data_IF_433580564291
#
_entry.id   IF_433580564291
#
_cell.length_a   1.000
_cell.length_b   1.000
_cell.length_c   1.000
_cell.angle_alpha   90.00
_cell.angle_beta   90.00
_cell.angle_gamma   90.00
#
_symmetry.space_group_name_H-M   'P 1'
#
loop_
_entity.id
_entity.type
_entity.pdbx_description
1 polymer ?
#
# COMPACT_ATOMS: atom_id res chain seq x y z
N UNK A 1 -19.53 -3.82 -12.01
CA UNK A 1 -18.67 -4.71 -11.93
C UNK A 1 -17.30 -4.55 -13.56
N UNK A 2 -17.78 -3.82 -14.30
CA UNK A 2 -16.97 -3.59 -15.51
C UNK A 2 -16.61 -1.99 -15.94
N UNK A 3 -16.90 -1.14 -15.16
CA UNK A 3 -16.32 0.03 -15.34
C UNK A 3 -15.15 0.34 -14.81
N UNK A 4 -14.54 -0.65 -13.67
CA UNK A 4 -13.33 -0.29 -12.59
C UNK A 4 -12.35 -1.15 -13.63
N UNK A 5 -12.27 -1.61 -14.56
CA UNK A 5 -11.18 -2.22 -15.41
C UNK A 5 -10.54 -1.06 -16.21
N UNK A 6 -11.57 -0.14 -16.83
CA UNK A 6 -11.07 0.22 -18.32
C UNK A 6 -10.01 1.10 -17.81
N UNK A 7 -10.12 1.95 -16.16
CA UNK A 7 -9.31 3.02 -16.13
C UNK A 7 -8.08 2.09 -15.65
N UNK A 8 -7.57 1.13 -15.30
CA UNK A 8 -6.21 0.57 -15.72
C UNK A 8 -5.60 0.01 -16.68
N UNK A 9 -6.50 0.06 -17.39
CA UNK A 9 -6.28 -0.56 -19.03
C UNK A 9 -5.73 0.55 -20.05
N UNK A 10 -5.12 1.68 -19.54
CA UNK A 10 -4.60 2.10 -20.57
C UNK A 10 -4.75 2.65 -21.90
N UNK A 11 -5.74 1.83 -22.39
CA UNK A 11 -6.22 1.80 -23.42
C UNK A 11 -7.13 3.34 -24.04
N UNK A 12 -6.79 4.50 -24.02
CA UNK A 12 -6.84 5.23 -24.34
C UNK A 12 -5.72 6.04 -25.29
N UNK A 13 -5.29 5.42 -26.90
CA UNK A 13 -4.19 5.64 -27.57
C UNK A 13 -5.44 7.15 -28.52
N UNK A 14 -5.45 7.83 -27.67
CA UNK A 14 -5.27 9.35 -28.48
C UNK A 14 -3.63 9.25 -29.08
N UNK A 15 -3.74 9.22 -30.71
CA UNK A 15 -2.19 9.90 -30.54
C UNK A 15 -1.94 10.92 -30.56
N UNK A 16 -1.89 11.51 -28.84
CA UNK A 16 -1.20 12.67 -28.83
C UNK A 16 -0.22 12.82 -29.05
N UNK A 17 -0.39 13.77 -30.61
CA UNK A 17 0.92 13.97 -31.42
C UNK A 17 1.98 14.83 -30.21
N UNK A 18 2.87 14.39 -30.05
CA UNK A 18 3.70 14.75 -28.93
C UNK A 18 4.15 16.00 -29.28
N UNK A 19 3.74 17.46 -28.46
CA UNK A 19 4.27 19.06 -28.82
C UNK A 19 5.99 18.91 -28.95
N UNK A 20 6.13 19.76 -29.75
CA UNK A 20 7.51 19.23 -30.72
C UNK A 20 8.32 20.10 -29.55
N UNK A 21 8.02 21.15 -28.09
CA UNK A 21 9.00 21.43 -26.68
C UNK A 21 9.16 19.98 -25.93
N UNK A 22 8.36 19.05 -26.27
CA UNK A 22 9.27 17.67 -25.25
C UNK A 22 10.16 17.14 -26.10
N UNK A 23 10.58 17.36 -27.51
CA UNK A 23 11.74 16.61 -27.84
C UNK A 23 13.19 16.58 -27.58
N UNK A 24 13.57 17.33 -26.47
CA UNK A 24 14.90 17.50 -25.87
C UNK A 24 14.42 16.54 -24.60
N UNK A 25 13.91 15.68 -24.06
CA UNK A 25 13.59 15.01 -22.65
C UNK A 25 13.81 13.81 -23.67
N UNK A 26 15.24 13.80 -23.83
CA UNK A 26 15.69 12.13 -24.53
C UNK A 26 16.07 11.15 -23.09
N UNK A 27 16.12 11.57 -21.94
CA UNK A 27 15.90 10.65 -20.76
C UNK A 27 15.20 9.21 -20.82
N UNK A 28 15.58 8.22 -21.24
CA UNK A 28 14.63 7.00 -20.93
C UNK A 28 14.76 6.59 -19.26
N UNK A 29 15.22 7.28 -19.09
CA UNK A 29 15.80 7.07 -17.43
C UNK A 29 14.54 7.10 -16.66
N UNK A 30 14.42 6.20 -15.45
CA UNK A 30 13.00 6.29 -14.47
C UNK A 30 13.91 7.40 -13.67
N UNK A 31 12.96 8.50 -13.04
CA UNK A 31 13.39 9.50 -12.29
C UNK A 31 13.71 8.86 -11.01
N UNK A 32 14.67 9.49 -10.49
CA UNK A 32 15.27 9.25 -8.80
C UNK A 32 14.31 9.72 -8.14
N UNK A 33 14.07 9.67 -6.84
CA UNK A 33 13.26 9.59 -5.74
C UNK A 33 13.62 11.34 -5.39
N UNK A 34 14.40 11.81 -5.73
CA UNK A 34 14.85 13.26 -5.11
C UNK A 34 14.49 14.00 -6.62
N UNK A 35 14.14 13.49 -7.55
CA UNK A 35 13.66 14.16 -8.62
C UNK A 35 11.89 14.19 -8.72
N UNK A 36 11.57 12.73 -8.42
CA UNK A 36 10.19 12.60 -7.97
C UNK A 36 9.85 13.57 -7.13
N UNK A 37 10.73 14.19 -6.20
CA UNK A 37 10.04 14.57 -4.68
C UNK A 37 9.85 16.20 -5.39
N UNK A 38 11.05 16.66 -6.21
CA UNK A 38 10.91 17.52 -6.96
C UNK A 38 9.64 18.26 -7.96
N UNK A 39 9.51 17.06 -8.89
CA UNK A 39 8.05 17.03 -9.85
C UNK A 39 6.96 17.25 -9.00
N UNK A 40 6.88 16.35 -7.82
CA UNK A 40 5.45 16.98 -6.99
C UNK A 40 5.31 18.35 -6.02
N UNK A 41 6.43 18.92 -6.19
CA UNK A 41 6.53 19.89 -5.81
C UNK A 41 6.62 21.33 -7.05
N UNK A 42 6.41 20.86 -7.91
CA UNK A 42 5.76 21.73 -9.23
C UNK A 42 4.25 21.97 -8.88
N UNK A 43 3.72 20.81 -9.11
CA UNK A 43 2.13 20.73 -8.80
C UNK A 43 1.72 21.76 -7.48
N UNK A 44 2.59 21.32 -6.20
CA UNK A 44 2.36 21.83 -5.15
C UNK A 44 3.56 22.34 -4.34
N UNK A 45 3.80 23.50 -4.76
CA UNK A 45 5.49 23.92 -4.44
C UNK A 45 5.30 24.24 -2.60
N UNK A 46 4.75 24.70 -2.03
CA UNK A 46 4.28 25.04 -0.57
C UNK A 46 2.87 24.33 0.32
N UNK A 47 2.66 23.13 -0.47
CA UNK A 47 1.52 22.67 0.28
C UNK A 47 2.05 21.07 0.96
N UNK A 48 1.69 20.40 1.65
CA UNK A 48 2.02 19.64 2.53
C UNK A 48 0.60 18.26 2.72
N UNK A 49 0.13 18.43 1.76
CA UNK A 49 -1.07 17.94 1.27
C UNK A 49 -0.31 16.07 1.13
N UNK A 50 1.10 16.43 0.06
CA UNK A 50 1.10 15.03 -0.31
C UNK A 50 1.98 13.73 0.80
N UNK A 51 2.12 15.14 1.63
CA UNK A 51 3.21 14.40 3.20
C UNK A 51 1.98 13.71 4.18
N UNK A 52 0.31 14.97 3.95
CA UNK A 52 -0.39 14.62 5.22
C UNK A 52 -0.90 13.19 4.12
N UNK A 53 -1.23 12.99 2.73
CA UNK A 53 -1.99 11.60 2.30
C UNK A 53 -0.98 10.82 2.86
N UNK A 54 0.03 10.84 2.95
CA UNK A 54 1.28 9.50 3.08
C UNK A 54 0.91 9.24 4.82
N UNK A 55 1.01 10.21 5.03
CA UNK A 55 0.67 10.29 7.15
C UNK A 55 -0.77 8.96 7.25
N UNK A 56 -1.53 9.53 6.55
CA UNK A 56 -3.65 8.99 6.61
C UNK A 56 -3.29 7.95 6.28
N UNK A 57 -2.49 7.39 4.93
CA UNK A 57 -2.59 6.47 4.67
C UNK A 57 -1.31 5.29 5.14
N UNK A 58 -0.75 5.63 6.24
CA UNK A 58 0.48 4.91 6.93
C UNK A 58 -0.15 3.82 7.91
N UNK A 59 -0.40 2.55 7.14
CA UNK A 59 -0.40 1.49 8.72
C UNK A 59 0.41 0.85 9.21
N UNK A 60 1.70 1.05 9.22
CA UNK A 60 2.70 0.72 9.78
C UNK A 60 2.95 1.07 11.52
N UNK A 61 2.01 1.63 11.90
CA UNK A 61 2.43 2.39 13.47
C UNK A 61 1.08 1.80 14.35
N UNK A 62 1.17 1.80 15.04
CA UNK A 62 0.30 1.52 16.34
C UNK A 62 -0.76 2.57 16.19
N UNK A 63 -2.58 2.16 16.48
CA UNK A 63 -3.11 3.51 16.82
C UNK A 63 -3.11 3.87 17.87
N UNK A 64 -3.15 5.24 18.52
CA UNK A 64 -3.32 5.74 20.32
C UNK A 64 -4.74 5.55 20.84
N UNK A 65 -4.80 4.56 21.39
CA UNK A 65 -6.13 4.58 22.58
C UNK A 65 -5.96 5.28 24.05
N UNK A 66 -6.64 6.70 23.84
CA UNK A 66 -6.64 7.76 24.72
C UNK A 66 -7.74 7.51 26.04
N UNK A 67 -7.52 6.82 27.42
CA UNK A 67 -8.03 6.48 28.58
C UNK A 67 -9.09 7.73 29.09
N UNK A 68 -8.69 8.98 28.93
CA UNK A 68 -9.00 10.15 29.64
C UNK A 68 -10.60 10.12 29.16
N UNK A 69 -11.18 9.73 27.91
CA UNK A 69 -12.35 9.70 27.21
C UNK A 69 -13.36 9.01 27.61
N UNK A 70 -12.58 7.10 28.40
CA UNK A 70 -13.22 6.35 28.95
C UNK A 70 -13.32 5.96 30.62
N UNK A 71 -13.07 7.24 31.62
CA UNK A 71 -12.74 7.26 32.57
C UNK A 71 -14.60 7.31 33.40
N UNK A 72 -15.38 7.12 32.75
CA UNK A 72 -17.10 6.97 33.27
C UNK A 72 -17.63 5.91 33.42
N UNK A 73 -17.06 4.91 33.13
CA UNK A 73 -17.88 3.22 32.67
C UNK A 73 -16.43 2.38 33.72
N UNK A 74 -17.43 1.36 34.03
CA UNK A 74 -16.56 -0.15 34.68
C UNK A 74 -16.03 -0.36 33.79
N UNK A 75 -14.62 -1.33 34.16
CA UNK A 75 -13.57 -1.76 33.71
C UNK A 75 -14.01 -2.59 32.59
N UNK A 76 -15.08 -3.78 32.68
CA UNK A 76 -16.10 -4.22 31.05
C UNK A 76 -16.44 -3.24 30.34
N UNK A 77 -16.94 -2.44 30.77
CA UNK A 77 -17.57 -1.18 29.66
C UNK A 77 -16.06 -0.73 28.78
N UNK A 78 -15.15 -0.19 29.70
CA UNK A 78 -13.98 0.69 29.15
C UNK A 78 -13.11 -0.48 27.83
N UNK A 79 -13.11 -2.31 28.79
CA UNK A 79 -12.54 -3.01 28.04
C UNK A 79 -13.33 -3.03 26.34
N UNK A 80 -14.64 -2.99 26.60
CA UNK A 80 -15.34 -3.31 25.47
C UNK A 80 -15.48 -2.12 24.61
N UNK A 81 -15.01 -0.72 24.87
CA UNK A 81 -14.99 0.53 23.66
C UNK A 81 -13.79 0.25 23.23
N UNK A 82 -12.15 -0.57 24.26
CA UNK A 82 -11.35 -0.25 23.67
C UNK A 82 -10.95 -1.34 22.35
N UNK A 83 -11.97 -2.64 22.72
CA UNK A 83 -12.12 -3.68 21.51
C UNK A 83 -12.83 -3.27 20.50
N UNK A 84 -13.86 -2.45 20.50
CA UNK A 84 -14.79 -1.83 19.47
C UNK A 84 -13.78 -0.32 18.55
N UNK A 85 -13.49 -0.01 19.33
CA UNK A 85 -12.22 0.98 18.87
C UNK A 85 -11.68 0.33 17.80
N UNK A 86 -10.38 -0.41 18.62
CA UNK A 86 -9.36 -1.31 18.03
C UNK A 86 -9.87 -2.11 16.64
N UNK A 87 -10.95 -2.48 16.61
CA UNK A 87 -11.88 -3.31 15.63
C UNK A 87 -12.23 -2.40 14.37
N UNK A 88 -12.60 -1.21 15.00
CA UNK A 88 -12.72 -0.65 13.64
C UNK A 88 -11.86 0.83 12.83
N UNK A 89 -10.90 0.12 13.87
CA UNK A 89 -9.04 0.67 13.32
C UNK A 89 -8.33 -0.49 12.30
N UNK A 90 -9.02 -1.49 12.61
CA UNK A 90 -8.52 -2.60 11.50
C UNK A 90 -8.82 -1.97 10.06
N UNK A 91 -10.42 -2.04 10.24
CA UNK A 91 -11.57 -1.27 9.06
C UNK A 91 -10.78 -0.48 8.49
N UNK A 92 -10.45 0.37 8.78
CA UNK A 92 -9.76 1.51 8.23
C UNK A 92 -8.69 1.13 7.79
N UNK A 93 -7.19 0.24 8.48
CA UNK A 93 -6.07 -0.15 8.15
C UNK A 93 -6.03 -0.64 6.64
N UNK A 94 -6.84 -1.89 6.77
CA UNK A 94 -7.18 -3.06 5.75
C UNK A 94 -7.23 -1.71 4.27
N UNK A 95 -8.20 -1.20 4.60
CA UNK A 95 -8.73 0.10 3.59
C UNK A 95 -7.45 0.40 3.15
N UNK A 96 -6.52 1.35 3.98
CA UNK A 96 -5.68 2.23 3.27
C UNK A 96 -4.90 1.67 2.15
N UNK A 97 -5.03 0.02 2.32
CA UNK A 97 -3.94 -0.33 1.02
C UNK A 97 -4.38 0.06 -0.69
N UNK A 98 -6.00 0.04 -0.43
CA UNK A 98 -6.02 0.85 -2.03
C UNK A 98 -5.90 2.14 -1.77
N UNK A 99 -5.96 2.94 -1.17
CA UNK A 99 -5.25 4.47 -0.98
C UNK A 99 -4.00 4.28 -1.40
N UNK A 100 -3.10 3.97 -1.10
CA UNK A 100 -1.53 3.90 -1.24
C UNK A 100 -1.58 2.95 -2.69
N UNK A 101 -2.24 1.98 -2.79
CA UNK A 101 -2.12 1.58 -4.47
C UNK A 101 -1.99 2.44 -5.63
N UNK A 102 -3.15 3.45 -5.02
CA UNK A 102 -3.49 4.56 -6.29
C UNK A 102 -2.66 5.79 -5.58
N UNK A 103 -2.29 5.86 -4.69
CA UNK A 103 -1.56 7.31 -4.12
C UNK A 103 0.10 7.04 -5.29
N UNK A 104 0.70 5.68 -4.64
CA UNK A 104 2.12 4.72 -4.96
C UNK A 104 2.30 4.28 -6.29
N UNK A 105 0.70 4.35 -7.32
CA UNK A 105 0.94 3.96 -8.78
C UNK A 105 2.29 3.95 -9.72
N UNK A 106 3.34 2.61 -10.06
CA UNK A 106 4.27 3.02 -10.94
C UNK A 106 4.62 4.04 -10.35
N UNK A 107 5.43 4.07 -8.60
CA UNK A 107 6.71 5.38 -8.53
C UNK A 107 8.00 4.30 -7.97
N UNK A 108 8.03 2.85 -8.14
CA UNK A 108 9.09 1.85 -7.40
C UNK A 108 9.57 1.27 -9.24
N UNK A 109 10.67 1.94 -9.34
CA UNK A 109 11.69 0.98 -10.31
C UNK A 109 12.44 -0.20 -8.93
N UNK A 110 12.18 -1.77 -9.25
CA UNK A 110 12.65 -2.68 -8.46
C UNK A 110 14.03 -3.03 -9.22
N UNK A 111 14.47 -3.36 -8.04
CA UNK A 111 16.04 -3.79 -7.62
C UNK A 111 16.07 -5.09 -7.89
N UNK A 112 16.54 -5.61 -9.43
CA UNK A 112 16.85 -7.23 -9.59
C UNK A 112 17.14 -8.22 -8.71
N UNK A 113 18.09 -7.71 -7.54
CA UNK A 113 18.69 -7.61 -6.44
C UNK A 113 18.27 -8.51 -4.91
N UNK A 114 17.35 -7.62 -5.11
CA UNK A 114 16.54 -7.69 -3.95
C UNK A 114 14.71 -7.79 -3.87
N UNK A 115 14.36 -8.44 -2.49
CA UNK A 115 12.75 -8.42 -2.61
C UNK A 115 12.22 -6.96 -2.82
N UNK A 116 10.88 -6.88 -3.37
CA UNK A 116 9.78 -5.42 -3.70
C UNK A 116 9.88 -5.62 -2.05
N UNK A 117 9.61 -4.50 -1.32
CA UNK A 117 9.39 -4.07 0.18
C UNK A 117 8.04 -3.79 -0.11
N UNK A 118 7.06 -4.87 1.32
CA UNK A 118 5.97 -4.59 1.51
C UNK A 118 5.74 -4.36 2.88
N UNK A 119 5.27 -3.14 2.85
CA UNK A 119 5.26 -2.19 4.21
C UNK A 119 4.13 -3.25 5.30
N UNK A 120 4.74 -3.09 6.61
CA UNK A 120 4.13 -4.11 7.83
C UNK A 120 2.83 -3.49 8.05
N UNK A 121 1.65 -4.33 8.45
CA UNK A 121 0.70 -4.00 8.74
C UNK A 121 0.42 -3.97 10.42
N UNK A 122 -0.13 -2.83 11.00
CA UNK A 122 0.11 -3.00 12.80
C UNK A 122 -1.28 -2.82 13.08
N UNK A 123 -1.69 -4.02 13.19
CA UNK A 123 -3.01 -4.29 13.86
C UNK A 123 -3.00 -3.71 15.43
N UNK A 124 -1.75 -3.28 16.33
CA UNK A 124 -1.89 -3.30 17.62
C UNK A 124 -2.35 -1.60 17.80
N UNK A 125 -2.41 -1.49 18.97
CA UNK A 125 -2.85 -0.44 19.73
C UNK A 125 -1.83 -0.10 20.52
N UNK A 126 -1.79 1.55 20.82
CA UNK A 126 -0.78 1.95 22.35
C UNK A 126 -2.07 2.81 23.28
N UNK A 127 -1.83 2.31 24.85
CA UNK A 127 -2.90 2.96 25.59
C UNK A 127 -1.82 3.51 26.06
N UNK A 128 -2.55 5.58 25.92
CA UNK A 128 -2.00 6.43 26.76
C UNK A 128 -3.02 7.33 27.76
N UNK A 129 -1.74 6.89 28.93
CA UNK A 129 -0.43 7.38 29.09
C UNK A 129 0.31 6.48 29.24
N UNK A 130 0.35 5.09 29.56
CA UNK A 130 1.09 3.91 30.22
C UNK A 130 1.92 3.15 28.94
N UNK A 131 1.38 3.78 27.60
CA UNK A 131 2.43 3.40 26.14
C UNK A 131 2.60 1.36 26.48
N UNK A 132 0.89 0.99 27.09
CA UNK A 132 1.45 -0.64 27.14
C UNK A 132 0.61 -0.98 25.79
N UNK A 133 0.89 -1.84 25.03
CA UNK A 133 0.30 -2.70 23.88
C UNK A 133 -0.84 -3.25 24.31
N UNK A 134 -1.82 -3.01 23.17
CA UNK A 134 -3.64 -3.27 23.19
C UNK A 134 -3.55 -4.24 22.05
N UNK A 135 -3.68 -5.49 22.01
CA UNK A 135 -4.31 -6.05 20.84
C UNK A 135 -5.50 -6.78 20.85
N UNK A 136 -6.40 -7.12 19.87
CA UNK A 136 -7.53 -7.82 19.91
C UNK A 136 -6.85 -9.53 20.37
N UNK A 137 -7.98 -9.96 20.76
CA UNK A 137 -8.07 -11.39 21.13
C UNK A 137 -8.58 -12.44 19.53
N UNK A 138 -7.61 -12.92 19.04
CA UNK A 138 -8.07 -13.26 17.47
C UNK A 138 -9.11 -13.93 16.99
N UNK A 139 -10.07 -14.03 16.83
CA UNK A 139 -11.30 -14.68 16.58
C UNK A 139 -11.34 -15.30 14.93
N UNK A 140 -11.91 -15.98 14.86
CA UNK A 140 -11.81 -16.72 13.15
C UNK A 140 -11.91 -15.42 12.14
N UNK A 141 -13.64 -15.03 12.84
CA UNK A 141 -13.67 -13.95 11.84
C UNK A 141 -12.27 -12.87 11.59
N UNK A 142 -11.65 -12.17 12.19
CA UNK A 142 -10.54 -11.40 12.60
C UNK A 142 -9.39 -11.63 11.99
N UNK A 143 -8.89 -12.83 12.17
CA UNK A 143 -8.48 -14.02 11.43
C UNK A 143 -8.36 -13.92 9.71
N UNK A 144 -9.40 -14.22 9.26
CA UNK A 144 -9.76 -13.76 8.01
C UNK A 144 -10.28 -12.59 7.76
N UNK A 145 -10.48 -11.57 7.99
CA UNK A 145 -10.05 -10.14 8.13
C UNK A 145 -9.00 -9.73 7.95
N UNK A 146 -7.73 -9.96 8.51
CA UNK A 146 -6.12 -9.76 8.87
C UNK A 146 -5.59 -10.57 7.62
N UNK A 147 -6.07 -11.74 6.74
CA UNK A 147 -5.49 -12.32 5.70
C UNK A 147 -5.41 -11.76 4.62
N UNK A 148 -7.32 -11.21 4.46
CA UNK A 148 -7.46 -10.73 3.44
C UNK A 148 -6.80 -8.89 3.64
N UNK A 149 -6.62 -8.60 4.35
CA UNK A 149 -5.88 -7.28 4.85
C UNK A 149 -4.58 -7.58 4.03
N UNK A 150 -3.77 -8.54 4.49
CA UNK A 150 -2.31 -8.95 3.99
C UNK A 150 -2.19 -8.76 2.22
N UNK A 151 -2.75 -9.60 2.22
CA UNK A 151 -3.42 -9.55 0.55
C UNK A 151 -3.51 -8.14 -0.21
N UNK A 152 -4.15 -7.13 0.41
CA UNK A 152 -4.26 -5.72 -0.45
C UNK A 152 -3.35 -5.32 0.29
N UNK A 153 -2.55 -5.25 0.91
CA UNK A 153 -1.63 -4.85 0.96
C UNK A 153 0.10 -5.23 0.21
N UNK A 154 0.10 -6.30 0.20
CA UNK A 154 0.76 -6.53 -0.77
C UNK A 154 0.39 -6.57 -2.63
N UNK A 155 -0.81 -6.48 -2.77
CA UNK A 155 -0.95 -5.98 -4.07
C UNK A 155 -0.94 -4.61 -4.20
N UNK A 156 -0.83 -3.52 -3.01
CA UNK A 156 -1.02 -2.21 -3.15
C UNK A 156 1.05 -2.15 -3.43
N UNK A 157 1.52 -2.94 -2.76
CA UNK A 157 3.56 -2.90 -3.07
C UNK A 157 3.14 -3.20 -4.39
N UNK A 158 2.58 -4.49 -5.23
CA UNK A 158 2.76 -4.94 -6.71
C UNK A 158 2.99 -3.65 -7.39
N UNK A 159 1.52 -3.05 -7.96
CA UNK A 159 1.11 -1.89 -8.23
C UNK A 159 1.60 -0.14 -7.92
N UNK A 160 2.88 -0.69 -7.30
CA UNK A 160 3.58 0.67 -7.12
C UNK A 160 5.30 0.11 -7.96
N UNK A 161 5.51 -1.33 -8.51
CA UNK A 161 6.19 -0.94 -9.40
C UNK A 161 5.68 -0.45 -10.87
N UNK A 162 6.50 0.03 -11.62
CA UNK A 162 6.79 0.62 -13.14
C UNK A 162 6.32 -0.60 -13.53
N UNK A 163 5.67 0.21 -14.77
CA UNK A 163 5.42 -0.99 -16.44
C UNK A 163 6.18 -1.80 -16.85
N UNK A 164 5.88 -2.69 -17.77
CA UNK A 164 6.76 -3.62 -18.26
C UNK A 164 7.57 -2.73 -19.71
N UNK A 165 7.15 -1.51 -20.01
CA UNK A 165 7.81 -0.81 -20.88
C UNK A 165 9.16 0.37 -20.16
N UNK A 166 8.96 0.34 -18.98
CA UNK A 166 10.08 0.48 -18.16
C UNK A 166 11.44 -0.07 -17.81
N UNK A 167 10.66 -1.16 -16.88
CA UNK A 167 11.79 -2.73 -16.57
C UNK A 167 10.73 -3.90 -16.96
N UNK A 168 12.01 -4.84 -17.23
CA UNK A 168 11.31 -6.01 -17.30
C UNK A 168 11.46 -7.22 -16.18
N UNK A 169 10.36 -7.30 -15.12
CA UNK A 169 11.17 -8.54 -13.93
C UNK A 169 11.11 -10.02 -14.94
N UNK A 170 11.91 -10.60 -14.01
CA UNK A 170 12.34 -12.01 -14.48
C UNK A 170 11.46 -13.00 -13.40
N UNK A 171 11.11 -14.37 -14.00
CA UNK A 171 11.34 -15.20 -13.20
C UNK A 171 11.81 -15.18 -11.71
N UNK A 172 13.29 -15.03 -11.96
CA UNK A 172 14.16 -15.11 -10.78
C UNK A 172 13.90 -14.52 -9.34
N UNK A 173 13.90 -12.77 -9.83
CA UNK A 173 13.14 -11.86 -8.84
C UNK A 173 11.91 -11.94 -8.33
N UNK A 174 10.72 -12.54 -8.93
CA UNK A 174 9.56 -13.13 -8.51
C UNK A 174 9.56 -14.00 -7.37
N UNK A 175 10.28 -14.79 -7.70
CA UNK A 175 10.68 -16.00 -6.65
C UNK A 175 11.87 -15.52 -5.57
N UNK A 176 12.56 -14.33 -5.54
CA UNK A 176 13.30 -13.88 -4.40
C UNK A 176 11.84 -12.96 -3.43
N UNK A 177 11.72 -12.29 -4.34
CA UNK A 177 9.75 -11.60 -3.44
C UNK A 177 9.15 -12.98 -2.89
N UNK A 178 8.98 -14.00 -3.66
CA UNK A 178 8.40 -14.97 -2.68
C UNK A 178 8.84 -15.53 -1.04
N UNK A 179 10.48 -15.87 -1.22
CA UNK A 179 11.31 -16.49 -0.36
C UNK A 179 11.24 -15.30 0.49
N UNK A 180 10.71 -13.99 0.94
CA UNK A 180 11.04 -12.62 1.63
C UNK A 180 10.02 -12.58 2.47
N UNK A 181 8.70 -12.95 1.97
CA UNK A 181 7.48 -12.76 2.48
C UNK A 181 7.54 -13.74 3.93
N UNK A 182 7.55 -12.45 4.95
CA UNK A 182 7.03 -13.14 6.56
C UNK A 182 5.81 -13.73 6.91
N UNK A 183 5.05 -13.96 5.70
CA UNK A 183 3.34 -13.61 5.83
C UNK A 183 3.31 -15.22 5.59
N UNK A 184 3.15 -16.15 6.63
CA UNK A 184 2.76 -17.48 6.94
C UNK A 184 1.44 -17.59 6.61
N UNK A 185 0.97 -17.20 5.71
CA UNK A 185 -0.78 -17.28 5.28
C UNK A 185 -0.82 -18.14 4.05
N UNK A 186 -1.73 -19.11 4.10
CA UNK A 186 -2.11 -20.00 3.28
C UNK A 186 -2.44 -19.49 1.85
N UNK A 187 -2.90 -17.92 2.37
CA UNK A 187 -3.06 -17.48 0.65
C UNK A 187 -2.01 -17.25 -0.15
N UNK A 188 -1.74 -17.57 -1.49
CA UNK A 188 -0.60 -17.28 -1.90
C UNK A 188 -0.46 -15.57 -2.38
N UNK A 189 -0.07 -14.75 -1.56
CA UNK A 189 -0.23 -13.88 -2.11
C UNK A 189 0.63 -13.42 -3.21
N UNK A 190 1.72 -14.11 -3.08
CA UNK A 190 2.44 -14.09 -4.42
C UNK A 190 2.10 -14.53 -5.87
N UNK A 191 0.85 -15.92 -5.70
CA UNK A 191 0.44 -16.42 -7.09
C UNK A 191 -0.16 -15.46 -7.57
N UNK A 192 -0.75 -14.21 -6.61
CA UNK A 192 -1.85 -13.13 -7.09
C UNK A 192 -0.84 -12.34 -7.64
N UNK A 193 0.26 -11.61 -6.96
CA UNK A 193 1.22 -10.91 -7.11
C UNK A 193 2.19 -11.03 -8.89
N UNK A 194 2.27 -12.62 -9.26
CA UNK A 194 2.35 -13.13 -10.05
C UNK A 194 1.39 -12.94 -11.28
N UNK A 195 -0.46 -13.38 -10.96
CA UNK A 195 -1.27 -12.96 -11.39
C UNK A 195 -1.18 -11.27 -11.60
N UNK A 196 -1.19 -10.80 -10.97
CA UNK A 196 -1.31 -9.07 -11.48
C UNK A 196 0.06 -8.62 -12.00
N UNK A 197 1.00 -8.68 -12.00
CA UNK A 197 2.32 -8.43 -12.55
C UNK A 197 2.26 -8.89 -14.29
N UNK A 198 1.81 -10.13 -14.09
CA UNK A 198 2.03 -11.51 -15.75
C UNK A 198 0.73 -10.82 -16.46
N UNK A 199 -0.77 -10.39 -15.76
CA UNK A 199 -1.55 -9.45 -16.37
C UNK A 199 -1.10 -8.24 -16.83
N UNK A 200 -0.08 -7.62 -16.76
CA UNK A 200 0.28 -5.56 -16.93
C UNK A 200 1.16 -6.31 -17.77
N UNK A 201 1.88 -7.60 -17.84
CA UNK A 201 3.45 -7.33 -18.68
C UNK A 201 3.32 -8.06 -19.79
N UNK A 202 2.01 -9.23 -20.16
CA UNK A 202 1.52 -9.69 -20.90
C UNK A 202 0.52 -9.29 -21.68
N UNK A 203 -0.03 -8.57 -21.32
CA UNK A 203 -1.33 -7.59 -22.43
C UNK A 203 -0.83 -6.57 -23.69
N UNK A 204 0.39 -6.69 -24.31
CA UNK A 204 1.10 -6.67 -25.69
C UNK A 204 0.67 -6.60 -26.47
#
# INVERSE_FOLDING_TARGET
>A
MFYFVCVISGKVTVKQKRPNWLAGFESKTYPQPEEMAQIARIRWPRDVRRDNVRAMLDSTKPVLIATQHLDAGTDGEIREAQEQFLSATWTRYLSQAFGRAFYEFRTVLPNPTEPLYVPDLCLSARIYPSNLTYDLTVTEPLKQMKEWGEFYNGVAAGLRVVGADITKVDHEWLTLCHSNDKVETDVDIILFFIFCLISVQYRS
#
